data_IF_831217723422
#
_entry.id   IF_831217723422
#
_cell.length_a   1.000
_cell.length_b   1.000
_cell.length_c   1.000
_cell.angle_alpha   90.00
_cell.angle_beta   90.00
_cell.angle_gamma   90.00
#
_symmetry.space_group_name_H-M   'P 1'
#
loop_
_entity.id
_entity.type
_entity.pdbx_description
1 polymer ?
#
# COMPACT_ATOMS: atom_id res chain seq x y z
N UNK A 1 51.38 10.92 -51.76
CA UNK A 1 50.12 10.06 -51.43
C UNK A 1 50.06 9.93 -49.52
N UNK A 2 49.56 10.38 -48.86
CA UNK A 2 49.73 9.96 -47.62
C UNK A 2 48.48 9.58 -46.99
N UNK A 3 47.72 8.09 -46.56
CA UNK A 3 46.84 7.56 -45.79
C UNK A 3 46.94 7.48 -44.47
N UNK A 4 45.71 8.30 -44.25
CA UNK A 4 45.67 8.68 -42.54
C UNK A 4 44.62 7.82 -42.17
N UNK A 5 45.33 6.38 -41.57
CA UNK A 5 44.56 5.43 -40.85
C UNK A 5 43.68 5.39 -39.36
N UNK A 6 42.56 6.17 -39.50
CA UNK A 6 41.85 6.66 -38.46
C UNK A 6 41.91 4.86 -37.69
N UNK A 7 42.27 5.03 -36.58
CA UNK A 7 42.38 3.89 -35.68
C UNK A 7 41.47 4.25 -34.44
N UNK A 8 39.77 3.80 -34.31
CA UNK A 8 39.16 4.41 -33.42
C UNK A 8 39.20 3.32 -32.17
N UNK A 9 40.32 4.12 -30.67
CA UNK A 9 40.31 3.11 -29.75
C UNK A 9 38.81 2.94 -29.38
N UNK A 10 38.45 1.58 -29.14
CA UNK A 10 37.42 0.84 -28.23
C UNK A 10 37.26 1.94 -26.83
N UNK A 11 36.17 2.01 -26.84
CA UNK A 11 35.75 2.55 -25.51
C UNK A 11 35.55 1.54 -24.57
N UNK A 12 36.11 2.07 -23.30
CA UNK A 12 35.97 1.36 -21.92
C UNK A 12 34.72 1.16 -21.78
N UNK A 13 33.58 2.01 -22.00
CA UNK A 13 32.65 1.78 -21.69
C UNK A 13 31.57 0.55 -22.83
N UNK A 14 32.32 0.58 -23.86
CA UNK A 14 32.00 -0.75 -24.77
C UNK A 14 32.48 -2.45 -24.72
N UNK A 15 33.87 -1.74 -24.11
CA UNK A 15 34.15 -3.25 -22.90
C UNK A 15 33.59 -3.53 -22.51
N UNK A 16 32.53 -2.81 -21.42
CA UNK A 16 32.12 -3.38 -20.16
C UNK A 16 30.95 -3.48 -19.93
N UNK A 17 30.01 -3.35 -21.71
CA UNK A 17 28.86 -4.02 -22.01
C UNK A 17 29.25 -5.24 -22.61
N UNK A 18 29.81 -5.58 -22.85
CA UNK A 18 30.12 -6.94 -23.69
C UNK A 18 30.85 -7.62 -22.24
N UNK A 19 30.93 -7.27 -21.07
CA UNK A 19 31.60 -8.40 -20.29
C UNK A 19 30.51 -9.56 -19.76
N UNK A 20 30.22 -10.64 -19.49
CA UNK A 20 29.61 -11.46 -19.18
C UNK A 20 29.51 -11.38 -17.85
N UNK A 21 28.18 -11.75 -16.84
CA UNK A 21 27.89 -11.43 -15.69
C UNK A 21 26.81 -10.80 -15.41
N UNK A 22 26.05 -10.29 -16.58
CA UNK A 22 24.59 -10.18 -15.95
C UNK A 22 23.73 -11.22 -16.02
N UNK A 23 22.55 -11.00 -15.28
CA UNK A 23 21.34 -12.09 -15.39
C UNK A 23 20.61 -11.74 -16.60
N UNK A 24 19.66 -12.76 -16.97
CA UNK A 24 18.51 -12.19 -17.70
C UNK A 24 17.33 -11.65 -17.12
N UNK A 25 16.30 -11.19 -17.38
CA UNK A 25 15.67 -10.50 -17.03
C UNK A 25 14.56 -11.36 -16.10
N UNK A 26 14.37 -12.31 -16.51
CA UNK A 26 13.47 -13.13 -16.19
C UNK A 26 14.00 -14.11 -14.74
N UNK A 27 15.43 -14.38 -14.94
CA UNK A 27 16.29 -14.70 -13.97
C UNK A 27 16.35 -13.75 -12.47
N UNK A 28 16.86 -12.62 -12.75
CA UNK A 28 16.28 -11.24 -11.97
C UNK A 28 14.70 -11.26 -10.98
N UNK A 29 13.63 -10.90 -12.06
CA UNK A 29 12.55 -11.38 -11.21
C UNK A 29 12.24 -12.61 -10.62
N UNK A 30 12.82 -13.53 -10.85
CA UNK A 30 12.84 -15.10 -10.10
C UNK A 30 13.35 -15.11 -8.84
N UNK A 31 14.87 -14.17 -8.76
CA UNK A 31 15.30 -13.75 -7.42
C UNK A 31 15.14 -12.86 -6.12
N UNK A 32 14.28 -12.12 -7.46
CA UNK A 32 13.70 -10.70 -7.16
C UNK A 32 12.23 -11.35 -5.90
N UNK A 33 11.82 -12.59 -6.55
CA UNK A 33 10.31 -13.23 -6.09
C UNK A 33 11.15 -13.79 -4.36
N UNK A 34 11.32 -14.76 -4.74
CA UNK A 34 12.21 -15.75 -4.35
C UNK A 34 12.93 -14.64 -2.71
N UNK A 35 13.58 -13.52 -2.70
CA UNK A 35 13.32 -12.74 -1.47
C UNK A 35 12.79 -11.98 -0.65
N UNK A 36 11.61 -11.83 -1.93
CA UNK A 36 9.74 -11.50 -1.01
C UNK A 36 9.70 -12.23 -0.34
N UNK A 37 9.68 -13.32 -1.08
CA UNK A 37 8.89 -14.81 -0.12
C UNK A 37 9.36 -14.78 1.43
N UNK A 38 10.15 -14.58 1.60
CA UNK A 38 11.32 -14.74 3.08
C UNK A 38 10.60 -13.62 4.05
N UNK A 39 10.04 -12.89 3.24
CA UNK A 39 9.54 -11.03 4.15
C UNK A 39 8.33 -11.28 4.59
N UNK A 40 7.73 -12.12 3.91
CA UNK A 40 5.77 -12.05 4.05
C UNK A 40 4.98 -12.01 5.22
N UNK A 41 6.29 -12.91 6.24
CA UNK A 41 5.45 -13.45 7.22
C UNK A 41 5.69 -11.99 8.15
N UNK A 42 6.80 -11.38 8.10
CA UNK A 42 7.18 -10.23 8.55
C UNK A 42 6.40 -9.18 8.29
N UNK A 43 6.02 -9.13 6.83
CA UNK A 43 5.08 -8.44 6.34
C UNK A 43 3.40 -8.08 6.70
N UNK A 44 3.11 -9.62 7.13
CA UNK A 44 2.35 -9.83 8.19
C UNK A 44 2.01 -9.33 9.68
N UNK A 45 3.00 -9.35 10.20
CA UNK A 45 3.10 -8.92 11.49
C UNK A 45 3.08 -7.58 11.04
N UNK A 46 3.49 -6.83 10.30
CA UNK A 46 3.48 -5.09 10.19
C UNK A 46 1.89 -4.85 9.93
N UNK A 47 1.36 -5.53 8.95
CA UNK A 47 -0.20 -4.95 9.19
C UNK A 47 -0.75 -5.29 10.58
N UNK A 48 -0.65 -6.59 10.68
CA UNK A 48 -1.81 -6.91 12.26
C UNK A 48 -1.16 -5.68 13.64
N UNK A 49 0.05 -5.33 13.58
CA UNK A 49 0.49 -4.30 14.37
C UNK A 49 -0.07 -2.79 14.00
N UNK A 50 -0.40 -2.39 12.79
CA UNK A 50 -0.83 -1.55 12.54
C UNK A 50 -2.46 -1.82 12.93
N UNK A 51 -2.87 -2.73 12.35
CA UNK A 51 -4.51 -2.60 12.53
C UNK A 51 -4.59 -2.94 14.31
N UNK A 52 -4.10 -3.30 15.15
CA UNK A 52 -4.28 -3.39 16.37
C UNK A 52 -3.97 -2.30 16.70
N UNK A 53 -3.18 -1.21 16.40
CA UNK A 53 -2.94 0.26 16.59
C UNK A 53 -4.37 1.12 16.43
N UNK A 54 -4.77 1.23 15.26
CA UNK A 54 -6.13 1.67 14.59
C UNK A 54 -7.32 1.34 15.66
N UNK A 55 -7.04 -0.61 16.58
CA UNK A 55 -8.51 -0.90 16.86
C UNK A 55 -8.31 -0.47 18.34
N UNK A 56 -6.90 0.05 18.96
CA UNK A 56 -6.36 0.14 20.42
C UNK A 56 -7.72 1.43 20.88
N UNK A 57 -7.60 1.35 21.97
CA UNK A 57 -8.03 2.51 22.91
C UNK A 57 -7.57 3.83 22.42
N UNK A 58 -7.95 5.22 21.91
CA UNK A 58 -7.45 6.15 21.88
C UNK A 58 -7.01 6.89 23.60
N UNK A 59 -5.71 6.98 23.52
CA UNK A 59 -5.58 7.85 24.33
C UNK A 59 -6.20 9.66 24.48
N UNK A 60 -6.78 9.49 25.97
CA UNK A 60 -7.99 10.73 26.27
C UNK A 60 -6.72 12.02 25.99
N UNK A 61 -5.32 12.15 26.04
CA UNK A 61 -4.54 13.53 25.87
C UNK A 61 -4.65 13.74 24.47
N UNK A 62 -5.04 12.75 23.40
CA UNK A 62 -4.50 12.96 22.24
C UNK A 62 -5.52 13.90 21.40
N UNK A 63 -4.94 15.18 20.70
CA UNK A 63 -5.79 15.68 20.12
C UNK A 63 -6.18 15.42 18.99
N UNK A 64 -7.45 15.31 18.50
CA UNK A 64 -7.66 14.74 17.66
C UNK A 64 -6.94 14.67 15.74
N UNK A 65 -6.17 16.07 15.26
CA UNK A 65 -5.67 16.16 14.18
C UNK A 65 -4.47 15.17 14.42
N UNK A 66 -3.78 15.32 15.35
CA UNK A 66 -3.00 14.30 16.04
C UNK A 66 -2.76 12.72 15.39
N UNK A 67 -4.78 12.68 15.84
CA UNK A 67 -5.35 10.70 16.03
C UNK A 67 -5.27 10.95 14.58
N UNK A 68 -5.96 11.97 13.70
CA UNK A 68 -6.29 11.81 12.77
C UNK A 68 -4.27 11.67 11.74
N UNK A 69 -3.52 11.95 12.03
CA UNK A 69 -2.56 11.83 11.41
C UNK A 69 -1.87 10.35 11.59
N UNK A 70 -1.81 9.66 12.99
CA UNK A 70 -1.77 8.72 13.68
C UNK A 70 -2.23 7.77 12.84
N UNK A 71 -3.58 7.76 12.47
CA UNK A 71 -4.42 6.28 12.25
C UNK A 71 -4.15 6.70 10.50
N UNK A 72 -3.79 7.74 9.38
CA UNK A 72 -3.64 7.86 8.38
C UNK A 72 -2.27 6.94 8.13
N UNK A 73 -1.01 7.74 8.90
CA UNK A 73 0.21 6.97 9.13
C UNK A 73 -0.04 5.14 9.45
N UNK A 74 -0.64 4.75 10.15
CA UNK A 74 -0.87 3.30 10.14
C UNK A 74 -1.63 2.83 9.04
N UNK A 75 -2.68 3.71 8.37
CA UNK A 75 -3.15 3.20 7.18
C UNK A 75 -2.49 2.71 5.68
N UNK A 76 -1.09 3.99 5.83
CA UNK A 76 -0.32 3.82 5.35
C UNK A 76 0.73 3.14 5.45
N UNK A 77 1.23 2.44 6.54
CA UNK A 77 2.09 1.26 6.53
C UNK A 77 1.19 0.05 6.52
N UNK A 78 0.23 -0.21 6.39
CA UNK A 78 -0.75 -1.19 6.03
C UNK A 78 -0.84 -1.50 4.59
N UNK A 79 -0.65 -0.03 3.41
CA UNK A 79 -0.49 -0.55 2.17
C UNK A 79 1.04 -0.82 1.87
N UNK A 80 1.77 -0.20 2.26
CA UNK A 80 3.47 -0.52 2.47
C UNK A 80 3.86 -1.74 2.75
N UNK A 81 3.08 -2.10 3.28
CA UNK A 81 3.19 -3.58 3.77
C UNK A 81 2.71 -4.83 2.95
N UNK A 82 1.58 -4.12 2.45
CA UNK A 82 0.62 -5.46 1.61
C UNK A 82 0.76 -5.34 0.57
N UNK A 83 1.50 -4.03 -0.17
CA UNK A 83 1.15 -3.86 -1.63
C UNK A 83 2.50 -4.92 -2.39
N UNK A 84 3.75 -5.59 -1.70
CA UNK A 84 4.65 -5.96 -2.51
C UNK A 84 4.25 -7.81 -2.66
N UNK A 85 3.00 -7.93 -1.94
CA UNK A 85 2.61 -9.42 -1.46
C UNK A 85 1.24 -10.26 -2.35
N UNK A 86 0.79 -8.99 -3.39
CA UNK A 86 -0.53 -8.96 -4.11
C UNK A 86 -1.66 -8.86 -3.15
N UNK A 87 -1.84 -8.21 -1.79
CA UNK A 87 -2.51 -8.37 -0.58
C UNK A 87 -3.68 -7.15 -1.33
N UNK A 88 -4.11 -7.11 -2.48
CA UNK A 88 -5.19 -5.94 -3.29
C UNK A 88 -6.27 -5.74 -2.27
N UNK A 89 -6.82 -6.53 -1.78
CA UNK A 89 -8.12 -6.36 -0.90
C UNK A 89 -7.72 -5.44 0.25
N UNK A 90 -6.66 -5.84 0.90
CA UNK A 90 -6.36 -4.72 1.84
C UNK A 90 -5.92 -2.95 1.64
N UNK A 91 -5.10 -3.57 0.72
CA UNK A 91 -4.62 -2.15 0.32
C UNK A 91 -5.83 -1.33 -0.10
N UNK A 92 -6.73 -1.92 -0.80
CA UNK A 92 -8.22 -1.08 -1.22
C UNK A 92 -8.94 -0.60 0.16
N UNK A 93 -9.10 -1.52 1.13
CA UNK A 93 -9.40 -1.37 3.02
C UNK A 93 -8.63 -0.03 3.40
N UNK A 94 -7.87 -0.08 3.27
CA UNK A 94 -6.99 0.56 3.63
C UNK A 94 -6.64 2.01 3.19
N UNK A 95 -6.42 2.22 1.66
CA UNK A 95 -6.90 3.28 1.10
C UNK A 95 -8.33 3.73 1.32
N UNK A 96 -9.32 3.38 1.08
CA UNK A 96 -10.82 3.83 1.85
C UNK A 96 -11.17 4.49 3.19
N UNK A 97 -9.80 3.61 3.89
CA UNK A 97 -9.64 4.50 5.52
C UNK A 97 -9.29 5.82 5.00
N UNK A 98 -7.88 6.01 4.36
CA UNK A 98 -6.47 7.13 4.20
C UNK A 98 -8.05 8.59 3.29
N UNK A 99 -8.73 8.25 2.40
CA UNK A 99 -9.81 8.68 1.90
C UNK A 99 -10.59 9.54 2.74
N UNK A 100 -11.03 8.57 3.69
CA UNK A 100 -12.01 8.96 4.92
C UNK A 100 -11.08 10.06 6.04
N UNK A 101 -10.20 9.84 6.35
CA UNK A 101 -9.25 10.52 6.83
C UNK A 101 -8.73 11.72 6.67
N UNK A 102 -8.58 11.91 4.99
CA UNK A 102 -8.48 13.23 4.44
C UNK A 102 -9.66 14.16 4.36
N UNK A 103 -10.74 13.34 4.21
CA UNK A 103 -11.88 13.99 3.97
C UNK A 103 -12.49 14.62 5.17
N UNK A 104 -11.66 14.47 6.63
CA UNK A 104 -12.48 14.92 7.88
C UNK A 104 -12.20 16.49 7.93
N UNK A 105 -13.18 16.49 8.57
CA UNK A 105 -13.43 18.34 8.91
C UNK A 105 -12.48 18.54 9.83
N UNK A 106 -12.14 19.85 9.32
CA UNK A 106 -11.04 20.43 9.94
C UNK A 106 -11.09 21.39 11.56
N UNK A 107 -12.35 21.49 11.48
CA UNK A 107 -13.14 21.93 12.69
C UNK A 107 -13.38 20.76 14.14
N UNK A 108 -12.93 19.78 13.33
CA UNK A 108 -13.39 18.38 14.36
C UNK A 108 -14.06 17.69 13.86
N UNK A 109 -14.84 16.69 14.86
CA UNK A 109 -15.86 16.14 14.40
C UNK A 109 -16.17 14.55 14.00
N UNK A 110 -14.78 14.28 13.51
CA UNK A 110 -14.92 13.22 12.64
C UNK A 110 -15.18 11.87 13.33
N UNK A 111 -16.20 10.71 12.54
CA UNK A 111 -16.94 9.81 13.26
C UNK A 111 -16.11 8.53 12.93
N UNK A 112 -15.36 8.40 14.13
CA UNK A 112 -14.51 7.33 14.11
C UNK A 112 -14.69 6.08 14.55
N UNK A 113 -16.26 5.94 15.27
CA UNK A 113 -16.52 4.23 14.60
C UNK A 113 -16.28 3.69 12.90
N UNK A 114 -16.02 4.67 12.26
CA UNK A 114 -16.16 4.46 10.46
C UNK A 114 -14.47 3.88 10.37
N UNK A 115 -13.66 4.68 10.77
CA UNK A 115 -12.36 4.33 10.96
C UNK A 115 -12.10 2.97 11.76
N UNK A 116 -12.68 3.13 13.13
CA UNK A 116 -13.17 1.17 13.07
C UNK A 116 -13.67 -0.27 12.48
N UNK A 117 -14.32 0.54 11.99
CA UNK A 117 -14.92 -0.60 10.86
C UNK A 117 -13.93 -1.18 9.73
N UNK A 118 -13.40 0.25 9.23
CA UNK A 118 -12.29 -0.39 8.27
C UNK A 118 -11.29 -0.91 8.62
N UNK A 119 -10.56 -0.75 10.22
CA UNK A 119 -9.47 -1.58 10.99
C UNK A 119 -10.13 -3.14 11.22
N UNK A 120 -11.49 -3.07 11.42
CA UNK A 120 -12.13 -4.51 11.76
C UNK A 120 -12.24 -5.47 10.19
N UNK A 121 -12.40 -4.71 9.00
CA UNK A 121 -12.34 -5.48 8.23
C UNK A 121 -11.30 -5.92 7.53
N UNK A 122 -10.18 -4.97 7.98
CA UNK A 122 -8.78 -5.48 7.56
C UNK A 122 -8.19 -6.15 7.90
N UNK A 123 -8.79 -6.38 9.37
CA UNK A 123 -8.65 -7.59 10.49
C UNK A 123 -8.92 -8.88 9.66
N UNK A 124 -10.50 -8.83 9.30
CA UNK A 124 -11.15 -9.74 8.71
C UNK A 124 -10.43 -10.47 7.96
N UNK A 125 -10.09 -9.45 6.70
CA UNK A 125 -9.36 -9.76 5.38
C UNK A 125 -8.11 -10.12 5.18
N UNK A 126 -7.25 -9.99 6.32
CA UNK A 126 -5.82 -10.58 6.67
C UNK A 126 -5.64 -12.15 7.08
N UNK A 127 -7.00 -11.99 7.74
CA UNK A 127 -7.57 -13.21 8.85
C UNK A 127 -8.48 -14.80 7.65
N UNK A 128 -8.95 -13.98 6.60
CA UNK A 128 -9.87 -15.02 5.53
C UNK A 128 -8.50 -15.72 4.88
N UNK A 129 -9.01 -16.99 4.53
CA UNK A 129 -7.88 -17.84 3.09
C UNK A 129 -8.33 -16.74 1.59
N UNK A 130 -7.34 -16.95 1.18
CA UNK A 130 -7.54 -16.38 -0.34
C UNK A 130 -8.46 -16.84 -1.50
N UNK A 131 -8.78 -18.13 -0.83
CA UNK A 131 -9.78 -19.28 -1.41
C UNK A 131 -11.40 -18.37 -1.16
N UNK A 132 -11.23 -17.37 -0.53
CA UNK A 132 -12.62 -17.13 0.31
C UNK A 132 -13.19 -16.20 -0.37
N UNK A 133 -13.24 -15.54 -1.90
CA UNK A 133 -13.58 -14.45 -2.74
C UNK A 133 -14.87 -13.87 -3.04
N UNK A 134 -15.39 -14.45 -2.77
CA UNK A 134 -16.57 -14.02 -2.31
C UNK A 134 -17.33 -13.78 -0.96
N UNK A 135 -16.42 -14.13 -0.09
CA UNK A 135 -16.42 -13.00 1.58
C UNK A 135 -15.52 -11.89 1.35
N UNK A 136 -14.18 -11.87 0.36
CA UNK A 136 -13.55 -10.81 0.04
C UNK A 136 -14.19 -9.31 0.22
N UNK A 137 -14.80 -9.88 -1.58
CA UNK A 137 -15.78 -8.94 -2.59
C UNK A 137 -16.78 -8.36 -1.52
N UNK A 138 -17.44 -9.10 -0.62
CA UNK A 138 -18.83 -8.82 -0.08
C UNK A 138 -18.24 -7.73 1.09
N UNK A 139 -16.87 -7.74 1.68
CA UNK A 139 -16.27 -7.13 2.66
C UNK A 139 -16.22 -5.88 1.85
N UNK A 140 -15.52 -5.60 0.77
CA UNK A 140 -14.94 -4.54 0.29
C UNK A 140 -16.13 -3.75 -0.21
N UNK A 141 -17.47 -4.37 -0.87
CA UNK A 141 -18.25 -3.40 -1.53
C UNK A 141 -18.82 -2.88 -0.39
N UNK A 142 -19.25 -3.64 0.78
CA UNK A 142 -19.76 -2.94 2.23
C UNK A 142 -18.89 -1.82 2.58
N UNK A 143 -17.55 -2.23 2.58
CA UNK A 143 -16.94 -0.81 3.08
C UNK A 143 -17.18 0.47 1.44
N UNK A 144 -17.28 -0.11 0.38
CA UNK A 144 -17.39 1.01 -0.38
C UNK A 144 -18.98 1.88 -0.44
N UNK A 145 -19.80 0.61 0.14
CA UNK A 145 -20.75 1.85 0.23
C UNK A 145 -21.22 2.77 1.41
N UNK A 146 -20.04 2.45 2.58
CA UNK A 146 -19.51 3.45 4.14
C UNK A 146 -18.47 4.53 3.24
N UNK A 147 -17.89 4.34 2.24
CA UNK A 147 -17.38 5.92 1.63
C UNK A 147 -18.24 6.59 0.79
N UNK A 148 -19.19 5.77 0.37
CA UNK A 148 -19.88 6.70 -0.91
C UNK A 148 -20.83 7.29 0.09
N UNK A 149 -21.64 6.67 1.20
CA UNK A 149 -22.56 7.64 2.02
C UNK A 149 -21.74 8.22 3.56
N UNK A 150 -20.35 8.46 3.55
CA UNK A 150 -19.70 9.45 4.36
C UNK A 150 -18.94 10.52 3.60
N UNK A 151 -18.19 10.19 2.50
CA UNK A 151 -17.44 11.42 1.48
C UNK A 151 -18.01 11.87 1.25
N UNK A 152 -18.09 13.33 1.09
CA UNK A 152 -18.67 14.77 0.48
C UNK A 152 -19.22 14.11 -1.22
N UNK A 153 -19.96 13.83 -2.08
CA UNK A 153 -20.21 14.07 -2.96
C UNK A 153 -19.75 14.93 -3.71
N UNK A 154 -18.27 15.07 -4.36
CA UNK A 154 -17.99 15.72 -4.92
C UNK A 154 -19.03 16.41 -6.18
N UNK A 155 -19.73 17.46 -5.60
CA UNK A 155 -20.45 17.95 -6.83
C UNK A 155 -19.86 18.21 -8.30
N UNK A 156 -20.50 17.54 -8.65
CA UNK A 156 -20.66 17.67 -10.39
C UNK A 156 -21.67 18.85 -10.51
N UNK A 157 -20.61 19.90 -9.95
CA UNK A 157 -21.19 21.55 -10.73
C UNK A 157 -19.87 22.35 -10.46
N UNK A 158 -19.40 22.26 -11.73
CA UNK A 158 -18.48 23.33 -11.80
C UNK A 158 -18.37 22.92 -13.53
N UNK A 159 -18.68 24.19 -14.72
CA UNK A 159 -18.43 23.46 -15.78
C UNK A 159 -17.15 24.18 -16.23
#
# INVERSE_FOLDING_TARGET
>A
MTVITHTQRKSRLAEMLDRPGGVSVGVALAHARANLDGLQDQARAIIGDNIAALLAKPDPNLIEPMRLDLAYSASSQIIDAASPFEMDDLCTAAKGLCDLLDAAPRQGGFDWRIATVHAQAMKLLLALPPQEQAARTAILTNLHEVLRKKLPTADQSAI
#
